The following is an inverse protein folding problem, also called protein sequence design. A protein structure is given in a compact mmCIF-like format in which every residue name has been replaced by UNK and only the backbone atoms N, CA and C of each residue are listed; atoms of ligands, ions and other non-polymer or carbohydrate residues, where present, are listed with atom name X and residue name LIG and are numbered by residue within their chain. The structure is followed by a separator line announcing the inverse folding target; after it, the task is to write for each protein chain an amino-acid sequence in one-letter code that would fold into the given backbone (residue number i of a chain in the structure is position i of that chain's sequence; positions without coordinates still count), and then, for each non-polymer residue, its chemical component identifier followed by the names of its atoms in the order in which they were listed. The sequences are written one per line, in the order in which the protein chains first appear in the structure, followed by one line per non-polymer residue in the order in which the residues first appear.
data_IF_899774784733
#
_entry.id   IF_899774784733
#
_cell.length_a   1.000
_cell.length_b   1.000
_cell.length_c   1.000
_cell.angle_alpha   90.00
_cell.angle_beta   90.00
_cell.angle_gamma   90.00
#
_symmetry.space_group_name_H-M   'P 1'
#
loop_
_entity.id
_entity.type
_entity.pdbx_description
1 polymer ?
#
# COMPACT_ATOMS: atom_id res chain seq x y z
N UNK A 1 6.93 -25.18 20.83
CA UNK A 1 6.63 -25.07 19.53
C UNK A 1 6.24 -23.76 18.45
N UNK A 2 6.74 -23.01 18.11
CA UNK A 2 6.03 -22.32 17.26
C UNK A 2 5.22 -22.50 16.19
N UNK A 3 3.89 -22.06 16.38
CA UNK A 3 2.96 -22.09 15.35
C UNK A 3 3.62 -21.34 14.17
N UNK A 4 3.74 -21.74 13.06
CA UNK A 4 4.19 -21.40 12.05
C UNK A 4 2.72 -20.34 11.94
N UNK A 5 1.97 -19.94 12.44
CA UNK A 5 1.05 -18.90 11.87
C UNK A 5 1.30 -17.80 11.04
N UNK A 6 0.84 -18.31 9.63
CA UNK A 6 0.69 -17.25 8.34
C UNK A 6 0.38 -15.71 8.48
N UNK A 7 0.87 -15.14 7.63
CA UNK A 7 0.22 -13.90 8.07
C UNK A 7 -1.37 -13.55 7.95
N UNK A 8 -2.12 -13.20 8.67
CA UNK A 8 -3.84 -13.12 8.63
C UNK A 8 -4.06 -11.47 7.80
N UNK A 9 -3.25 -10.96 7.54
CA UNK A 9 -3.24 -9.78 6.64
C UNK A 9 -4.57 -8.67 7.20
N UNK A 10 -4.51 -8.85 8.00
CA UNK A 10 -5.56 -7.93 9.20
C UNK A 10 -5.45 -6.59 8.48
N UNK A 11 -4.35 -6.24 8.83
CA UNK A 11 -3.93 -4.57 8.84
C UNK A 11 -3.68 -4.12 7.35
N UNK A 12 -3.54 -4.69 6.45
CA UNK A 12 -3.45 -4.20 5.18
C UNK A 12 -4.27 -4.44 4.82
N UNK A 13 -5.08 -5.90 4.62
CA UNK A 13 -6.46 -6.36 3.78
C UNK A 13 -5.70 -6.39 2.36
N UNK A 14 -6.76 -6.56 1.49
CA UNK A 14 -7.07 -6.93 0.38
C UNK A 14 -6.62 -5.41 -0.53
N UNK A 15 -5.81 -5.02 -1.92
CA UNK A 15 -5.41 -4.04 -2.00
C UNK A 15 -6.62 -3.38 -3.64
N UNK A 16 -7.01 -2.60 -3.83
CA UNK A 16 -7.80 -2.40 -5.41
C UNK A 16 -7.49 -0.95 -5.28
N UNK A 17 -6.67 -0.45 -4.81
CA UNK A 17 -6.08 1.08 -5.62
C UNK A 17 -7.04 1.97 -5.02
N UNK A 18 -8.14 2.05 -4.15
CA UNK A 18 -8.67 3.13 -3.63
C UNK A 18 -8.18 3.98 -2.32
N UNK A 19 -7.22 3.20 -1.71
CA UNK A 19 -6.07 4.06 -0.81
C UNK A 19 -4.60 4.02 -2.07
N UNK A 20 -3.89 5.11 -0.84
CA UNK A 20 -2.27 5.67 -1.55
C UNK A 20 -1.54 4.00 -1.58
N UNK A 21 -1.12 3.69 -2.45
CA UNK A 21 0.22 2.26 -2.31
C UNK A 21 0.94 2.53 -1.42
N UNK A 22 1.53 3.86 -1.13
CA UNK A 22 2.44 3.85 0.13
C UNK A 22 1.73 3.64 1.47
N UNK A 23 0.10 4.03 1.80
CA UNK A 23 -0.42 3.72 3.04
C UNK A 23 -0.17 1.91 3.14
N UNK A 24 -0.90 1.58 2.38
CA UNK A 24 -1.21 0.04 2.04
C UNK A 24 -0.37 -0.51 2.01
N UNK A 25 1.28 -0.04 1.39
CA UNK A 25 3.01 -0.81 1.80
C UNK A 25 3.18 -0.44 3.01
N UNK A 26 2.84 0.01 4.04
CA UNK A 26 3.37 0.41 5.33
C UNK A 26 2.15 -0.74 6.33
N UNK A 27 1.27 -0.69 5.53
CA UNK A 27 0.52 -1.67 6.69
C UNK A 27 0.51 -2.90 5.92
N UNK A 28 1.24 -3.42 5.25
CA UNK A 28 1.67 -5.06 4.72
C UNK A 28 2.88 -4.67 5.43
N UNK A 29 3.77 -4.24 5.35
CA UNK A 29 4.90 -4.18 6.31
C UNK A 29 4.95 -4.49 7.22
N UNK A 30 3.82 -3.88 8.27
CA UNK A 30 3.33 -4.36 9.65
C UNK A 30 2.94 -5.23 9.94
N UNK A 31 2.03 -6.20 9.10
CA UNK A 31 1.61 -7.39 8.74
C UNK A 31 2.77 -8.56 9.00
N UNK A 32 3.53 -8.24 8.03
CA UNK A 32 4.57 -9.12 7.81
C UNK A 32 5.57 -9.11 8.80
N UNK A 33 5.84 -7.77 9.21
CA UNK A 33 7.14 -7.67 10.20
C UNK A 33 6.45 -8.87 11.25
N UNK A 34 5.28 -9.65 11.98
CA UNK A 34 4.90 -9.99 12.83
C UNK A 34 5.44 -11.57 12.89
N UNK A 35 5.85 -12.01 11.21
CA UNK A 35 5.85 -13.21 11.17
C UNK A 35 7.35 -13.55 10.68
N UNK A 36 7.62 -12.58 10.47
CA UNK A 36 9.38 -12.63 9.19
C UNK A 36 10.55 -11.46 10.07
N UNK A 37 11.05 -12.34 10.47
CA UNK A 37 12.09 -11.06 10.39
C UNK A 37 13.00 -9.94 9.84
N UNK A 38 12.88 -11.18 8.63
CA UNK A 38 13.11 -10.34 7.25
C UNK A 38 12.13 -10.38 6.14
N UNK A 39 11.13 -9.59 5.35
CA UNK A 39 10.53 -9.21 4.21
C UNK A 39 11.32 -9.77 2.84
N UNK A 40 11.34 -11.28 2.64
CA UNK A 40 12.15 -11.46 1.67
C UNK A 40 11.19 -10.69 -0.03
N UNK A 41 12.06 -11.01 -0.86
CA UNK A 41 10.94 -10.45 -2.39
C UNK A 41 9.87 -11.47 -2.82
N UNK A 42 10.05 -12.89 -2.62
CA UNK A 42 9.86 -13.88 -2.22
C UNK A 42 8.41 -14.01 -1.68
N UNK A 43 8.66 -13.34 -0.22
CA UNK A 43 7.37 -13.41 0.70
C UNK A 43 6.70 -11.65 0.16
N UNK A 44 7.03 -11.01 -0.09
CA UNK A 44 6.52 -10.05 -0.37
C UNK A 44 5.43 -9.81 -1.94
N UNK A 45 5.83 -10.65 -2.89
CA UNK A 45 5.10 -10.76 -3.62
C UNK A 45 4.43 -12.12 -4.06
N UNK A 46 4.79 -13.17 -2.93
CA UNK A 46 3.19 -14.35 -2.27
C UNK A 46 2.14 -13.14 -1.80
N UNK A 47 2.36 -12.28 -0.80
CA UNK A 47 1.46 -11.58 -0.42
C UNK A 47 0.58 -10.26 -1.56
N UNK A 48 1.54 -9.84 -2.66
CA UNK A 48 0.86 -9.02 -3.40
C UNK A 48 -0.02 -9.92 -4.04
N UNK A 49 0.32 -11.02 -4.83
CA UNK A 49 -0.25 -11.71 -5.79
C UNK A 49 -2.10 -12.88 -4.94
N UNK A 50 -1.65 -12.94 -3.53
CA UNK A 50 -3.33 -12.67 -3.05
C UNK A 50 -3.91 -11.72 -2.48
N UNK A 51 -3.59 -10.26 -2.66
CA UNK A 51 -4.00 -9.34 -1.82
C UNK A 51 -4.36 -8.27 -2.91
N UNK A 52 -3.94 -8.57 -4.16
CA UNK A 52 -3.99 -7.32 -5.45
C UNK A 52 -5.72 -8.08 -6.13
N UNK A 53 -6.40 -7.25 -6.31
CA UNK A 53 -7.92 -7.25 -6.43
C UNK A 53 -8.30 -6.42 -7.26
N UNK A 54 -9.24 -6.20 -8.24
CA UNK A 54 -10.07 -5.26 -8.86
C UNK A 54 -8.94 -4.76 -9.55
N UNK A 55 -9.03 -3.18 -9.88
CA UNK A 55 -8.03 -2.47 -10.17
C UNK A 55 -6.88 -2.64 -10.19
N UNK A 56 -6.34 -2.89 -8.85
CA UNK A 56 -5.05 -3.21 -8.31
C UNK A 56 -4.67 -4.18 -9.14
N UNK A 57 -5.21 -5.41 -9.31
CA UNK A 57 -4.92 -6.76 -9.42
C UNK A 57 -5.18 -6.65 -11.35
N UNK A 58 -6.03 -5.97 -11.99
CA UNK A 58 -6.03 -5.80 -13.22
C UNK A 58 -4.61 -4.86 -13.96
N UNK A 59 -4.04 -3.91 -13.14
CA UNK A 59 -2.96 -3.12 -13.60
C UNK A 59 -2.12 -4.38 -13.40
N UNK A 60 -2.01 -5.35 -11.97
CA UNK A 60 -0.95 -6.04 -11.77
C UNK A 60 -0.77 -7.41 -13.13
N UNK A 61 -1.62 -7.83 -13.67
CA UNK A 61 -2.04 -8.92 -14.48
C UNK A 61 -1.72 -8.39 -15.69
N UNK A 62 -1.23 -6.91 -16.25
CA UNK A 62 -1.28 -5.87 -17.51
C UNK A 62 0.88 -5.91 -17.22
N UNK A 63 1.28 -6.15 -16.06
CA UNK A 63 2.62 -6.27 -16.60
C UNK A 63 3.65 -7.27 -16.05
N UNK A 64 3.93 -7.79 -17.67
CA UNK A 64 4.69 -9.79 -17.66
C UNK A 64 5.73 -9.08 -16.85
N UNK A 65 6.66 -8.37 -16.42
CA UNK A 65 7.57 -7.66 -15.86
C UNK A 65 7.44 -8.33 -14.54
N UNK A 66 6.38 -7.90 -13.70
CA UNK A 66 5.96 -8.08 -12.45
C UNK A 66 5.06 -9.81 -12.11
N UNK A 67 3.98 -10.17 -13.21
CA UNK A 67 3.21 -11.21 -13.33
C UNK A 67 4.37 -12.78 -12.71
N UNK A 68 5.90 -12.67 -13.61
CA UNK A 68 6.46 -13.55 -13.62
C UNK A 68 6.59 -14.16 -12.23
N UNK A 69 6.95 -13.08 -11.22
CA UNK A 69 7.11 -13.52 -9.90
C UNK A 69 6.09 -14.07 -8.91
N UNK A 70 4.82 -13.09 -9.80
CA UNK A 70 3.43 -13.92 -8.83
C UNK A 70 2.78 -15.66 -9.22
N UNK A 71 3.12 -15.42 -10.59
CA UNK A 71 2.91 -16.82 -11.07
C UNK A 71 4.19 -18.02 -10.74
N UNK A 72 5.39 -17.50 -10.21
CA UNK A 72 6.24 -18.29 -9.75
C UNK A 72 7.17 -18.61 -10.42
N UNK A 73 7.23 -18.08 -11.88
CA UNK A 73 7.55 -18.84 -13.26
C UNK A 73 9.27 -18.70 -12.66
N UNK A 74 9.26 -16.76 -11.91
CA UNK A 74 11.33 -16.86 -11.43
C UNK A 74 11.22 -16.14 -10.47
N UNK A 75 12.12 -16.15 -9.38
CA UNK A 75 12.30 -16.07 -8.02
C UNK A 75 12.93 -14.29 -7.96
N UNK A 76 12.07 -13.54 -7.51
CA UNK A 76 12.01 -12.44 -7.26
C UNK A 76 13.48 -11.66 -6.61
N UNK A 77 14.61 -10.61 -6.76
CA UNK A 77 15.25 -10.12 -6.11
C UNK A 77 14.83 -9.25 -5.20
N UNK A 78 15.58 -8.54 -4.57
CA UNK A 78 15.46 -7.43 -3.62
C UNK A 78 15.20 -6.51 -4.61
N UNK A 79 16.30 -6.08 -5.89
CA UNK A 79 16.10 -4.89 -6.67
C UNK A 79 14.37 -4.81 -7.64
N UNK A 80 13.89 -6.36 -7.27
CA UNK A 80 12.65 -6.20 -8.31
C UNK A 80 11.34 -5.64 -7.55
N UNK A 81 11.84 -6.43 -6.07
CA UNK A 81 10.67 -6.01 -5.21
C UNK A 81 10.69 -4.42 -4.81
N UNK A 82 12.04 -4.01 -5.12
CA UNK A 82 12.12 -2.37 -5.08
C UNK A 82 11.63 -1.43 -6.30
N UNK A 83 11.85 -2.09 -7.41
CA UNK A 83 10.94 -1.63 -8.63
C UNK A 83 9.64 -1.43 -8.64
N UNK A 84 9.01 -2.78 -8.51
CA UNK A 84 7.64 -3.28 -7.99
C UNK A 84 7.35 -1.95 -7.10
N UNK A 85 7.50 -1.94 -5.79
CA UNK A 85 7.17 -0.83 -4.90
C UNK A 85 7.00 0.93 -5.60
N UNK A 86 8.11 0.95 -6.11
CA UNK A 86 7.72 2.46 -7.29
C UNK A 86 6.98 2.59 -8.10
N UNK A 87 7.12 1.46 -8.77
CA UNK A 87 5.81 0.93 -10.25
C UNK A 87 4.39 1.74 -9.28
N UNK A 88 4.05 0.91 -8.10
CA UNK A 88 2.87 0.69 -7.79
C UNK A 88 2.51 2.12 -6.82
N UNK A 89 3.34 2.80 -6.45
CA UNK A 89 3.66 4.08 -5.41
C UNK A 89 3.22 4.83 -7.05
N UNK A 90 3.82 4.57 -8.12
CA UNK A 90 3.76 6.06 -9.38
C UNK A 90 2.09 5.13 -9.56
N UNK A 91 1.70 4.47 -9.65
CA UNK A 91 0.20 4.13 -10.02
C UNK A 91 -1.02 4.48 -9.27
N UNK A 92 -0.88 4.20 -8.13
CA UNK A 92 -1.87 4.54 -7.08
C UNK A 92 -1.36 5.66 -5.86
N UNK A 93 -0.86 7.10 -6.44
CA UNK A 93 -0.37 8.07 -5.58
C UNK A 93 -0.72 8.42 -4.05
N UNK A 94 -0.69 9.24 -3.79
CA UNK A 94 -0.75 9.73 -2.53
C UNK A 94 -2.18 11.12 -3.50
N UNK A 95 -3.19 10.97 -3.11
CA UNK A 95 -3.71 11.84 -4.02
C UNK A 95 -3.76 13.18 -3.38
N UNK A 96 -2.86 14.16 -4.00
CA UNK A 96 -2.34 15.26 -4.00
C UNK A 96 -3.83 16.04 -3.74
N UNK A 97 -3.74 16.34 -2.71
CA UNK A 97 -4.73 17.70 -2.47
C UNK A 97 -3.78 18.75 -3.45
N UNK A 98 -4.56 18.92 -4.96
CA UNK A 98 -4.18 19.84 -5.49
C UNK A 98 -5.07 21.20 -4.41
N UNK A 99 -4.42 21.50 -3.46
CA UNK A 99 -4.16 22.69 -3.41
C UNK A 99 -4.50 23.82 -4.57
N UNK A 100 -5.32 23.86 -5.45
CA UNK A 100 -5.80 24.83 -6.21
C UNK A 100 -5.21 25.61 -5.61
N UNK A 101 -4.06 26.57 -5.66
CA UNK A 101 -3.95 27.55 -5.55
C UNK A 101 -4.43 28.81 -6.41
N UNK A 102 -5.89 28.61 -5.83
CA UNK A 102 -7.07 29.61 -6.59
C UNK A 102 -7.80 30.01 -5.31
N UNK A 103 -7.13 30.88 -4.25
CA UNK A 103 -8.29 31.37 -3.37
C UNK A 103 -8.47 30.16 -2.51
N UNK A 104 -7.82 29.91 -1.61
CA UNK A 104 -8.19 29.71 -0.09
C UNK A 104 -8.02 30.96 0.42
N UNK A 105 -8.66 31.81 0.68
CA UNK A 105 -8.65 33.03 1.47
C UNK A 105 -10.40 33.18 1.80
N UNK A 106 -11.07 32.26 1.78
CA UNK A 106 -12.05 32.46 2.51
C UNK A 106 -12.74 31.21 3.20
N UNK A 107 -12.32 30.47 4.67
CA UNK A 107 -13.33 29.62 5.55
C UNK A 107 -12.31 29.66 7.15
N UNK A 108 -11.39 30.26 7.02
CA UNK A 108 -10.96 30.43 8.47
C UNK A 108 -11.71 31.65 9.15
N UNK A 109 -12.98 31.61 8.90
CA UNK A 109 -13.46 32.78 9.83
C UNK A 109 -14.68 32.40 11.13
N UNK A 110 -14.85 30.83 11.24
CA UNK A 110 -15.83 30.28 11.70
C UNK A 110 -15.41 29.17 13.26
N UNK A 111 -14.22 30.06 13.42
CA UNK A 111 -14.08 29.53 14.93
C UNK A 111 -13.96 30.77 16.06
N UNK A 112 -15.21 31.28 16.61
CA UNK A 112 -15.25 32.05 17.63
C UNK A 112 -15.06 31.12 18.70
N UNK A 113 -14.64 30.52 19.66
CA UNK A 113 -14.86 30.37 21.07
C UNK A 113 -15.72 31.25 21.77
N UNK A 114 -16.27 30.71 22.22
CA UNK A 114 -17.58 31.14 23.40
C UNK A 114 -16.76 30.91 24.68
N UNK A 115 -16.67 32.76 24.89
CA UNK A 115 -16.31 32.26 26.44
C UNK A 115 -16.47 31.55 27.44
N UNK A 116 -15.98 30.56 28.34
CA UNK A 116 -16.15 29.99 29.57
C UNK A 116 -16.94 30.81 30.19
N UNK A 117 -17.91 31.48 30.30
CA UNK A 117 -18.71 31.83 31.63
C UNK A 117 -18.89 30.68 33.10
N UNK A 118 -18.25 30.44 33.87
CA UNK A 118 -18.89 29.90 35.30
C UNK A 118 -17.53 30.27 36.10
#
# INVERSE_FOLDING_TARGET
MATNTYPTFHICGKYDGSIPATRWLNQLQGDLRLHYTQVTAVVFFEAVSMLFVGKAGEWLDSLPEFTKFVDKEVEPSDKDMEEFKRAVMRRFPRKNVEVRVGNVQEDIQNFRQEPNEQ
#
